data_IF_182647786072
#
_entry.id   IF_182647786072
#
_cell.length_a   1.000
_cell.length_b   1.000
_cell.length_c   1.000
_cell.angle_alpha   90.00
_cell.angle_beta   90.00
_cell.angle_gamma   90.00
#
_symmetry.space_group_name_H-M   'P 1'
#
loop_
_entity.id
_entity.type
_entity.pdbx_description
1 polymer ?
#
# COMPACT_ATOMS: atom_id res chain seq x y z
N UNK A 1 19.33 -16.31 17.02
CA UNK A 1 19.67 -15.19 17.36
C UNK A 1 18.95 -14.16 18.05
N UNK A 2 19.37 -13.14 19.07
CA UNK A 2 18.86 -12.12 19.17
C UNK A 2 19.50 -11.02 18.88
N UNK A 3 18.69 -10.02 18.82
CA UNK A 3 18.57 -7.99 18.27
C UNK A 3 17.71 -7.60 18.67
N UNK A 4 17.96 -6.05 18.61
CA UNK A 4 16.60 -5.54 19.40
C UNK A 4 16.58 -4.54 18.03
N UNK A 5 15.30 -3.34 18.64
CA UNK A 5 14.53 -2.59 17.29
C UNK A 5 15.33 -2.12 16.56
N UNK A 6 15.71 -1.19 17.03
CA UNK A 6 17.42 -0.03 16.10
C UNK A 6 17.96 -1.50 14.94
N UNK A 7 18.27 -2.85 15.61
CA UNK A 7 19.10 -3.96 14.78
C UNK A 7 18.10 -4.43 13.77
N UNK A 8 16.88 -4.60 14.16
CA UNK A 8 15.65 -4.80 13.18
C UNK A 8 15.63 -3.84 11.91
N UNK A 9 15.58 -2.40 12.64
CA UNK A 9 15.11 -1.45 10.91
C UNK A 9 16.40 -1.44 10.23
N UNK A 10 17.42 -1.30 11.06
CA UNK A 10 19.17 -1.20 10.15
C UNK A 10 19.51 -2.67 9.19
N UNK A 11 18.73 -3.54 9.36
CA UNK A 11 19.01 -4.74 8.57
C UNK A 11 17.55 -5.00 7.80
N UNK A 12 16.52 -4.15 7.58
CA UNK A 12 15.41 -3.68 6.71
C UNK A 12 13.86 -5.04 7.22
N UNK A 13 14.77 -5.39 8.67
CA UNK A 13 12.70 -6.16 9.10
C UNK A 13 12.03 -5.82 9.64
N UNK A 14 12.54 -4.02 10.35
CA UNK A 14 11.99 -3.24 10.55
C UNK A 14 11.31 -2.03 9.95
N UNK A 15 10.16 -1.51 9.25
CA UNK A 15 10.00 -0.40 8.58
C UNK A 15 10.74 1.01 9.42
N UNK A 16 10.21 1.11 10.79
CA UNK A 16 10.17 2.10 12.11
C UNK A 16 10.54 1.61 13.29
N UNK A 17 10.97 2.19 14.19
CA UNK A 17 11.32 1.92 15.66
C UNK A 17 10.84 3.32 16.77
N UNK A 18 10.07 3.23 17.56
CA UNK A 18 9.94 4.23 18.65
C UNK A 18 10.41 3.63 19.82
N UNK A 19 10.12 5.24 20.71
CA UNK A 19 11.00 5.15 22.14
C UNK A 19 10.07 4.30 23.25
N UNK A 20 9.25 4.20 22.84
CA UNK A 20 8.14 3.75 23.37
C UNK A 20 6.32 3.69 22.98
N UNK A 21 6.07 2.99 23.89
CA UNK A 21 4.47 2.29 23.13
C UNK A 21 3.74 3.67 22.42
N UNK A 22 3.31 4.88 23.51
CA UNK A 22 2.97 5.74 22.90
C UNK A 22 2.83 6.12 21.69
N UNK A 23 4.12 6.78 21.47
CA UNK A 23 4.57 6.69 19.86
C UNK A 23 4.74 6.01 19.27
N UNK A 24 4.70 4.66 19.71
CA UNK A 24 4.36 3.57 17.85
C UNK A 24 2.87 3.81 18.41
N UNK A 25 1.91 3.74 19.08
CA UNK A 25 0.45 4.38 18.81
C UNK A 25 -0.01 5.20 17.95
N UNK A 26 1.32 6.30 18.00
CA UNK A 26 0.96 7.71 16.96
C UNK A 26 1.10 7.30 15.64
N UNK A 27 2.68 6.22 15.67
CA UNK A 27 3.10 6.21 13.81
C UNK A 27 2.19 4.80 13.65
N UNK A 28 1.36 3.90 14.51
CA UNK A 28 0.56 2.81 13.80
C UNK A 28 -0.92 3.97 13.34
N UNK A 29 -1.50 4.87 13.95
CA UNK A 29 -2.48 5.69 13.52
C UNK A 29 -2.04 6.29 12.32
N UNK A 30 -0.75 6.70 12.37
CA UNK A 30 -0.65 7.58 10.72
C UNK A 30 -0.59 6.62 9.37
N UNK A 31 0.00 5.49 9.99
CA UNK A 31 -0.20 4.88 8.92
C UNK A 31 -1.22 3.83 8.54
N UNK A 32 -2.21 3.51 9.67
CA UNK A 32 -3.41 3.60 9.62
C UNK A 32 -4.50 4.40 8.42
N UNK A 33 -4.26 5.75 8.69
CA UNK A 33 -4.32 7.06 8.55
C UNK A 33 -4.25 6.97 6.84
N UNK A 34 -3.12 6.77 6.27
CA UNK A 34 -2.70 7.04 4.87
C UNK A 34 -3.46 5.43 4.69
N UNK A 35 -3.25 4.56 5.02
CA UNK A 35 -3.76 3.42 4.23
C UNK A 35 -5.14 3.14 3.97
N UNK A 36 -6.09 3.59 4.80
CA UNK A 36 -7.44 3.63 5.32
C UNK A 36 -7.87 4.98 3.76
N UNK A 37 -6.86 5.66 3.39
CA UNK A 37 -6.94 6.93 2.04
C UNK A 37 -7.60 6.33 0.61
N UNK A 38 -6.44 5.13 0.80
CA UNK A 38 -6.37 4.49 -0.54
C UNK A 38 -7.52 3.37 -0.82
N UNK A 39 -8.01 3.36 -1.96
CA UNK A 39 -8.94 2.24 -2.32
C UNK A 39 -8.46 0.68 -2.17
N UNK A 40 -9.46 -0.02 -1.78
CA UNK A 40 -8.67 -1.57 -1.07
C UNK A 40 -8.78 -2.14 -1.68
N UNK A 41 -9.41 -2.75 -2.97
CA UNK A 41 -9.27 -3.07 -3.99
C UNK A 41 -7.87 -2.82 -4.68
N UNK A 42 -7.44 -1.49 -5.08
CA UNK A 42 -5.73 -1.32 -4.93
C UNK A 42 -4.54 -1.20 -4.61
N UNK A 43 -5.13 -1.26 -3.61
CA UNK A 43 -4.28 -1.65 -2.05
C UNK A 43 -3.56 -3.32 -2.38
N UNK A 44 -5.04 -4.18 -2.11
CA UNK A 44 -5.10 -5.56 -2.54
C UNK A 44 -3.93 -6.00 -3.89
N UNK A 45 -4.66 -5.29 -4.59
CA UNK A 45 -3.96 -5.43 -6.16
C UNK A 45 -2.22 -5.00 -5.78
N UNK A 46 -2.19 -4.35 -5.51
CA UNK A 46 -0.72 -3.44 -5.82
C UNK A 46 0.23 -4.09 -4.54
N UNK A 47 0.00 -5.11 -3.35
CA UNK A 47 0.31 -6.45 -2.68
C UNK A 47 0.59 -7.26 -3.72
N UNK A 48 -0.41 -7.67 -4.23
CA UNK A 48 0.26 -8.96 -5.03
C UNK A 48 0.95 -8.73 -6.01
N UNK A 49 1.05 -7.70 -6.93
CA UNK A 49 2.32 -7.27 -7.86
C UNK A 49 3.83 -7.02 -7.00
N UNK A 50 3.51 -6.73 -6.04
CA UNK A 50 5.06 -6.15 -5.20
C UNK A 50 5.54 -8.19 -4.60
N UNK A 51 4.66 -8.90 -4.08
CA UNK A 51 4.84 -10.43 -4.16
C UNK A 51 5.46 -11.09 -5.21
N UNK A 52 4.66 -10.61 -6.35
CA UNK A 52 4.79 -11.24 -7.59
C UNK A 52 6.32 -10.98 -8.21
N UNK A 53 6.80 -9.58 -8.06
CA UNK A 53 7.67 -9.10 -8.68
C UNK A 53 8.96 -10.34 -8.02
N UNK A 54 8.82 -10.55 -6.75
CA UNK A 54 10.21 -11.32 -6.14
C UNK A 54 10.00 -12.63 -7.14
N UNK A 55 9.15 -12.94 -7.40
CA UNK A 55 9.05 -14.61 -8.26
C UNK A 55 8.66 -14.44 -9.66
N UNK A 56 7.96 -13.41 -10.76
CA UNK A 56 8.43 -13.71 -11.80
C UNK A 56 9.41 -12.89 -12.85
N UNK A 57 9.37 -13.58 -13.63
CA UNK A 57 10.61 -12.75 -14.67
C UNK A 57 10.05 -11.37 -15.15
N UNK A 58 10.85 -10.49 -15.58
CA UNK A 58 10.37 -9.77 -15.95
C UNK A 58 9.61 -8.95 -17.03
N UNK A 59 9.63 -9.96 -18.11
CA UNK A 59 8.25 -9.61 -19.08
C UNK A 59 6.92 -10.20 -18.28
N UNK A 60 7.38 -11.30 -17.84
CA UNK A 60 5.38 -11.63 -16.76
C UNK A 60 4.79 -10.86 -16.27
N UNK A 61 5.84 -10.05 -15.22
CA UNK A 61 5.94 -9.68 -13.98
C UNK A 61 5.07 -8.30 -15.15
N UNK A 62 5.59 -7.35 -16.51
CA UNK A 62 5.06 -6.51 -17.24
C UNK A 62 3.72 -6.47 -17.27
N UNK A 63 3.01 -8.09 -17.97
CA UNK A 63 2.26 -8.36 -18.24
C UNK A 63 1.65 -8.81 -17.75
N UNK A 64 1.93 -9.18 -16.15
CA UNK A 64 0.79 -8.98 -14.76
C UNK A 64 0.34 -7.62 -14.49
N UNK A 65 1.64 -6.40 -14.79
CA UNK A 65 1.27 -5.46 -13.86
C UNK A 65 0.27 -4.39 -15.01
N UNK A 66 0.46 -4.66 -16.59
CA UNK A 66 -0.38 -4.01 -17.27
C UNK A 66 -1.84 -4.75 -17.43
N UNK A 67 -2.12 -5.94 -16.95
CA UNK A 67 -3.60 -6.15 -16.93
C UNK A 67 -4.24 -5.96 -15.56
N UNK A 68 -3.66 -5.97 -14.65
CA UNK A 68 -3.73 -5.23 -13.26
C UNK A 68 -3.89 -4.06 -13.29
N UNK A 69 -3.59 -3.34 -13.70
CA UNK A 69 -4.02 -2.22 -13.97
C UNK A 69 -4.80 -1.71 -15.05
N UNK A 70 -5.12 -2.54 -16.32
CA UNK A 70 -6.35 -2.20 -17.04
C UNK A 70 -7.27 -2.59 -15.72
N UNK A 71 -7.32 -3.56 -15.55
CA UNK A 71 -8.21 -3.82 -14.40
C UNK A 71 -8.96 -2.83 -13.64
N UNK A 72 -8.13 -2.55 -12.50
CA UNK A 72 -8.20 -1.68 -11.62
C UNK A 72 -8.86 -0.04 -12.17
N UNK A 73 -8.08 0.46 -13.41
CA UNK A 73 -8.77 1.65 -14.06
C UNK A 73 -10.09 1.65 -14.89
N UNK A 74 -10.29 0.20 -15.04
CA UNK A 74 -11.72 0.45 -15.70
C UNK A 74 -13.01 -0.33 -14.60
N UNK A 75 -12.52 -0.62 -12.65
CA UNK A 75 -13.29 -0.57 -12.10
C UNK A 75 -14.04 0.07 -11.89
N UNK A 76 -14.94 -0.33 -10.78
CA UNK A 76 -15.59 1.14 -10.04
C UNK A 76 -15.07 2.01 -9.17
N UNK A 77 -13.74 1.53 -8.03
CA UNK A 77 -12.87 1.93 -7.21
C UNK A 77 -12.12 3.01 -8.78
N UNK A 78 -11.55 2.51 -9.65
CA UNK A 78 -11.00 3.47 -10.53
C UNK A 78 -11.59 4.63 -11.14
N UNK A 79 -12.87 4.10 -11.92
CA UNK A 79 -14.23 5.78 -11.63
C UNK A 79 -14.39 6.41 -10.50
N UNK A 80 -14.88 5.61 -9.84
CA UNK A 80 -14.85 6.83 -8.56
C UNK A 80 -13.52 7.05 -8.41
N UNK A 81 -12.10 7.38 -7.98
CA UNK A 81 -11.11 7.61 -7.89
C UNK A 81 -10.89 8.81 -8.55
N UNK A 82 -10.50 8.57 -10.07
CA UNK A 82 -10.74 9.86 -11.21
C UNK A 82 -11.59 10.79 -11.07
N UNK A 83 -13.07 10.39 -10.66
CA UNK A 83 -14.21 11.14 -10.42
C UNK A 83 -14.16 12.40 -9.31
N UNK A 84 -13.86 11.82 -8.15
CA UNK A 84 -13.99 12.15 -6.56
C UNK A 84 -12.68 13.47 -6.73
N UNK A 85 -11.55 12.76 -7.60
CA UNK A 85 -10.42 13.47 -8.08
C UNK A 85 -11.19 15.27 -8.83
N UNK A 86 -11.26 14.60 -10.12
CA UNK A 86 -11.55 15.86 -11.06
C UNK A 86 -12.31 16.96 -10.10
N UNK A 87 -13.32 16.15 -9.56
CA UNK A 87 -14.79 16.72 -8.61
C UNK A 87 -14.09 17.53 -7.23
N UNK A 88 -12.77 17.70 -6.92
CA UNK A 88 -11.50 17.81 -5.72
C UNK A 88 -12.92 17.44 -4.47
N UNK A 89 -13.14 16.26 -4.43
CA UNK A 89 -13.96 15.60 -2.74
C UNK A 89 -13.46 14.59 -2.98
N UNK A 90 -13.38 13.97 -1.88
CA UNK A 90 -12.97 12.41 -1.27
C UNK A 90 -13.52 11.44 -1.89
N UNK A 91 -13.53 10.52 -2.65
CA UNK A 91 -13.74 9.41 -2.70
C UNK A 91 -14.54 8.30 -1.42
N UNK A 92 -15.22 7.81 -2.06
CA UNK A 92 -16.47 7.01 -1.21
C UNK A 92 -15.48 6.41 0.00
N UNK A 93 -14.63 5.43 -0.28
CA UNK A 93 -13.70 4.77 0.53
C UNK A 93 -13.31 5.25 1.37
N UNK A 94 -13.09 6.91 0.75
CA UNK A 94 -12.15 7.34 2.11
C UNK A 94 -12.97 9.17 2.83
N UNK A 95 -14.17 8.66 3.12
CA UNK A 95 -15.22 9.10 3.81
C UNK A 95 -15.01 9.02 5.35
#
# INVERSE_FOLDING_TARGET
ARFDGEEAQRIGLADQVEDDVDALDEAELKIRARVMRCAPGANAMTKELVLAAARLEPQAMLDLAAERFAEGMLSDEGREGISAFIEKRKPSWSD
#
